data_IF_476246750983
#
_entry.id   IF_476246750983
#
_cell.length_a   1.000
_cell.length_b   1.000
_cell.length_c   1.000
_cell.angle_alpha   90.00
_cell.angle_beta   90.00
_cell.angle_gamma   90.00
#
_symmetry.space_group_name_H-M   'P 1'
#
loop_
_entity.id
_entity.type
_entity.pdbx_description
1 polymer ?
#
# COMPACT_ATOMS: atom_id res chain seq x y z
N UNK A 1 -57.95 50.58 45.16
CA UNK A 1 -57.46 49.71 44.42
C UNK A 1 -58.32 49.96 43.30
N UNK A 2 -58.27 50.38 41.95
CA UNK A 2 -59.53 50.37 40.77
C UNK A 2 -59.37 48.93 40.48
N UNK A 3 -60.33 49.01 39.61
CA UNK A 3 -60.87 47.46 38.75
C UNK A 3 -59.14 47.16 37.79
N UNK A 4 -58.45 48.28 36.81
CA UNK A 4 -57.64 47.99 36.21
C UNK A 4 -56.20 48.11 36.81
N UNK A 5 -56.18 48.65 38.16
CA UNK A 5 -54.98 47.84 38.80
C UNK A 5 -54.73 46.65 39.21
N UNK A 6 -55.90 46.31 39.30
CA UNK A 6 -56.11 44.60 39.91
C UNK A 6 -55.82 43.63 38.64
N UNK A 7 -56.87 44.21 37.53
CA UNK A 7 -56.21 43.50 36.30
C UNK A 7 -54.89 43.51 35.83
N UNK A 8 -54.12 44.32 36.17
CA UNK A 8 -52.43 44.61 35.38
C UNK A 8 -51.82 43.98 36.71
N UNK A 9 -51.93 44.35 37.99
CA UNK A 9 -51.09 43.14 38.52
C UNK A 9 -51.72 41.76 38.83
N UNK A 10 -52.80 41.20 38.47
CA UNK A 10 -53.27 39.78 37.89
C UNK A 10 -52.53 39.13 36.50
N UNK A 11 -52.21 40.17 35.49
CA UNK A 11 -51.62 40.01 34.68
C UNK A 11 -50.30 39.73 35.04
N UNK A 12 -49.30 40.62 35.57
CA UNK A 12 -48.20 40.46 35.88
C UNK A 12 -47.47 39.54 36.48
N UNK A 13 -48.50 39.00 37.66
CA UNK A 13 -48.75 37.82 38.52
C UNK A 13 -48.43 36.58 37.23
N UNK A 14 -49.56 36.31 36.29
CA UNK A 14 -49.73 35.68 35.32
C UNK A 14 -48.21 35.11 34.61
N UNK A 15 -47.74 36.34 34.06
CA UNK A 15 -46.80 36.27 33.46
C UNK A 15 -45.63 35.70 33.86
N UNK A 16 -45.04 36.11 35.26
CA UNK A 16 -44.15 35.84 36.46
C UNK A 16 -44.35 34.45 36.17
N UNK A 17 -45.37 33.68 36.67
CA UNK A 17 -45.72 32.34 36.84
C UNK A 17 -45.62 31.75 34.90
N UNK A 18 -45.69 31.94 33.99
CA UNK A 18 -45.55 31.58 32.94
C UNK A 18 -44.46 30.94 32.26
N UNK A 19 -43.73 32.78 32.59
CA UNK A 19 -41.95 32.80 32.05
C UNK A 19 -41.08 31.67 33.10
N UNK A 20 -41.57 31.81 34.72
CA UNK A 20 -40.87 30.58 35.71
C UNK A 20 -41.71 29.05 34.85
N UNK A 21 -42.39 28.55 34.66
CA UNK A 21 -42.84 27.44 33.54
C UNK A 21 -42.43 27.30 32.34
N UNK A 22 -41.51 27.70 31.75
CA UNK A 22 -41.21 27.92 30.45
C UNK A 22 -39.85 27.79 30.39
N UNK A 23 -39.08 28.14 31.47
CA UNK A 23 -37.39 28.37 32.22
C UNK A 23 -37.52 26.96 32.45
N UNK A 24 -38.29 26.73 33.58
CA UNK A 24 -38.25 25.46 33.42
C UNK A 24 -38.10 23.86 32.94
N UNK A 25 -39.08 24.07 31.83
CA UNK A 25 -40.10 23.37 30.75
C UNK A 25 -38.17 23.42 29.89
N UNK A 26 -37.62 24.40 29.62
CA UNK A 26 -35.97 24.70 29.03
C UNK A 26 -35.28 23.96 29.58
N UNK A 27 -35.16 24.39 30.82
CA UNK A 27 -34.16 23.70 31.40
C UNK A 27 -34.23 21.70 31.16
N UNK A 28 -35.60 21.95 31.71
CA UNK A 28 -35.89 20.08 31.60
C UNK A 28 -35.30 19.61 30.31
N UNK A 29 -35.53 20.05 28.93
CA UNK A 29 -35.48 19.89 27.62
C UNK A 29 -33.73 20.09 27.53
N UNK A 30 -33.34 21.15 28.20
CA UNK A 30 -31.58 21.30 27.80
C UNK A 30 -30.74 20.34 28.63
N UNK A 31 -31.02 19.77 29.92
CA UNK A 31 -31.10 18.59 30.56
C UNK A 31 -31.09 17.36 30.07
N UNK A 32 -32.14 17.29 29.21
CA UNK A 32 -32.07 15.77 28.37
C UNK A 32 -31.78 15.90 27.26
N UNK A 33 -31.32 16.84 27.03
CA UNK A 33 -30.51 16.87 25.49
C UNK A 33 -29.12 16.82 25.98
N UNK A 34 -28.32 17.05 26.99
CA UNK A 34 -26.72 17.26 27.60
C UNK A 34 -26.84 15.39 28.22
N UNK A 35 -27.85 14.97 28.45
CA UNK A 35 -27.92 13.40 29.05
C UNK A 35 -27.95 12.52 27.77
N UNK A 36 -28.79 13.02 26.44
CA UNK A 36 -28.93 12.59 25.24
C UNK A 36 -27.50 12.73 24.57
N UNK A 37 -26.56 13.26 25.04
CA UNK A 37 -25.19 13.72 23.63
C UNK A 37 -24.46 12.65 25.04
N UNK A 38 -24.20 12.83 25.67
CA UNK A 38 -23.34 11.94 26.92
C UNK A 38 -23.61 10.65 26.35
N UNK A 39 -25.15 9.92 26.54
CA UNK A 39 -25.67 8.82 26.70
C UNK A 39 -24.95 8.39 24.74
N UNK A 40 -24.66 8.82 23.67
CA UNK A 40 -24.51 8.82 22.39
C UNK A 40 -23.06 9.10 22.13
N UNK A 41 -22.33 9.84 22.94
CA UNK A 41 -20.83 10.03 22.97
C UNK A 41 -20.58 8.36 23.82
N UNK A 42 -20.67 7.89 24.76
CA UNK A 42 -20.70 7.01 25.19
C UNK A 42 -20.91 5.27 24.20
N UNK A 43 -21.97 5.51 23.66
CA UNK A 43 -22.34 4.56 22.99
C UNK A 43 -21.37 4.34 21.44
N UNK A 44 -21.16 5.97 21.03
CA UNK A 44 -20.44 5.78 20.25
C UNK A 44 -18.45 5.21 20.63
N UNK A 45 -18.26 5.96 21.68
CA UNK A 45 -16.95 5.61 21.82
C UNK A 45 -17.24 3.70 22.14
N UNK A 46 -18.11 3.42 22.56
CA UNK A 46 -17.89 1.88 22.77
C UNK A 46 -18.14 1.21 21.39
N UNK A 47 -18.88 1.39 20.30
CA UNK A 47 -18.74 0.87 19.14
C UNK A 47 -17.89 1.25 18.26
N UNK A 48 -17.50 2.02 18.04
CA UNK A 48 -16.10 2.58 18.18
C UNK A 48 -14.73 1.21 17.97
N UNK A 49 -15.11 1.08 19.61
CA UNK A 49 -13.75 0.27 20.18
C UNK A 49 -13.80 -1.52 19.68
N UNK A 50 -15.34 -1.54 19.73
CA UNK A 50 -15.71 -2.89 18.70
C UNK A 50 -15.46 -3.35 17.44
N UNK A 51 -15.74 -2.24 16.64
CA UNK A 51 -15.11 -2.11 15.53
C UNK A 51 -13.25 -2.58 15.16
N UNK A 52 -12.72 -1.91 15.77
CA UNK A 52 -11.36 -1.48 15.98
C UNK A 52 -11.03 -2.75 16.51
N UNK A 53 -11.43 -3.84 17.95
CA UNK A 53 -11.56 -5.08 18.02
C UNK A 53 -11.97 -6.33 17.22
N UNK A 54 -12.89 -5.72 15.99
CA UNK A 54 -12.94 -7.01 15.21
C UNK A 54 -12.32 -6.60 14.20
N UNK A 55 -12.17 -5.42 13.65
CA UNK A 55 -10.98 -5.48 12.37
C UNK A 55 -9.38 -6.44 12.97
N UNK A 56 -9.14 -5.80 14.54
CA UNK A 56 -8.29 -6.23 14.64
C UNK A 56 -8.15 -8.07 14.76
N UNK A 57 -9.17 -8.98 15.35
CA UNK A 57 -9.22 -10.21 15.39
C UNK A 57 -9.08 -10.86 14.47
N UNK A 58 -9.96 -10.10 13.15
CA UNK A 58 -10.00 -10.79 11.94
C UNK A 58 -8.79 -10.60 10.70
N UNK A 59 -7.93 -9.77 11.52
CA UNK A 59 -7.05 -9.48 10.79
C UNK A 59 -6.95 -8.64 9.58
N UNK A 60 -7.97 -7.61 9.35
CA UNK A 60 -8.49 -7.17 8.45
C UNK A 60 -7.84 -5.26 8.47
N UNK A 61 -7.01 -5.01 9.23
CA UNK A 61 -6.40 -3.67 9.24
C UNK A 61 -5.46 -3.15 8.03
N UNK A 62 -5.50 -4.28 6.94
CA UNK A 62 -4.45 -4.01 6.47
C UNK A 62 -4.87 -4.63 4.81
N UNK A 63 -6.35 -4.98 4.74
CA UNK A 63 -6.63 -5.77 3.77
C UNK A 63 -6.57 -4.94 2.35
N UNK A 64 -6.96 -3.29 2.63
CA UNK A 64 -6.90 -2.20 1.69
C UNK A 64 -5.53 -2.55 0.65
N UNK A 65 -4.73 -2.32 1.73
CA UNK A 65 -3.27 -2.56 0.85
C UNK A 65 -2.98 -3.79 0.67
N UNK A 66 -3.33 -4.91 1.26
CA UNK A 66 -3.46 -6.19 0.36
C UNK A 66 -3.70 -6.49 -0.74
N UNK A 67 -4.99 -6.13 -1.21
CA UNK A 67 -5.54 -5.76 -1.94
C UNK A 67 -5.10 -4.86 -3.17
N UNK A 68 -4.70 -3.63 -2.73
CA UNK A 68 -4.05 -2.45 -3.69
C UNK A 68 -2.61 -3.81 -4.30
N UNK A 69 -1.88 -4.18 -3.36
CA UNK A 69 -0.97 -4.86 -3.97
C UNK A 69 -1.10 -6.27 -5.65
N UNK A 70 -2.24 -6.76 -4.75
CA UNK A 70 -3.13 -7.50 -5.95
C UNK A 70 -3.33 -7.04 -6.98
N UNK A 71 -4.04 -5.64 -7.31
CA UNK A 71 -4.63 -5.48 -8.15
C UNK A 71 -3.53 -4.66 -9.07
N UNK A 72 -2.46 -4.63 -8.53
CA UNK A 72 -1.34 -3.22 -9.11
C UNK A 72 0.00 -4.60 -9.76
N UNK A 73 0.06 -5.82 -8.96
CA UNK A 73 0.40 -7.08 -9.78
C UNK A 73 -0.53 -7.35 -10.91
N UNK A 74 -1.98 -7.64 -10.74
CA UNK A 74 -2.94 -7.70 -11.95
C UNK A 74 -2.40 -6.44 -13.61
N UNK A 75 -2.72 -5.33 -12.62
CA UNK A 75 -2.77 -4.51 -13.79
C UNK A 75 -1.95 -4.13 -14.70
N UNK A 76 -0.30 -4.58 -13.93
CA UNK A 76 1.22 -4.42 -14.39
C UNK A 76 1.74 -5.70 -15.03
N UNK A 77 0.87 -6.72 -14.69
CA UNK A 77 1.07 -8.08 -15.36
C UNK A 77 2.04 -8.31 -17.14
N UNK A 78 1.36 -7.44 -17.72
CA UNK A 78 1.97 -7.11 -19.42
C UNK A 78 2.86 -5.55 -19.22
N UNK A 79 3.13 -5.44 -17.71
CA UNK A 79 3.85 -3.65 -18.22
C UNK A 79 3.06 -2.89 -18.14
N UNK A 80 3.47 -1.22 -18.09
CA UNK A 80 3.01 -0.34 -18.47
C UNK A 80 2.43 0.12 -19.64
N UNK A 81 1.66 0.02 -19.92
CA UNK A 81 0.50 0.01 -21.32
C UNK A 81 0.35 1.41 -21.32
N UNK A 82 0.19 2.56 -20.82
CA UNK A 82 0.13 3.42 -21.32
C UNK A 82 -1.36 4.17 -20.96
N UNK A 83 -1.64 3.39 -20.39
CA UNK A 83 -3.74 3.52 -20.37
C UNK A 83 -3.88 4.14 -19.70
N UNK A 84 -5.09 4.84 -19.66
CA UNK A 84 -6.00 6.03 -18.48
C UNK A 84 -6.12 5.35 -17.30
N UNK A 85 -6.47 3.87 -17.39
CA UNK A 85 -6.38 2.62 -15.91
C UNK A 85 -5.19 2.33 -15.30
N UNK A 86 -4.10 2.40 -16.06
CA UNK A 86 -2.76 2.30 -15.10
C UNK A 86 -2.56 3.75 -14.41
N UNK A 87 -3.09 4.31 -15.35
CA UNK A 87 -2.14 5.69 -14.59
C UNK A 87 -3.04 6.30 -13.70
N UNK A 88 -4.68 6.25 -13.48
CA UNK A 88 -5.56 6.42 -12.62
C UNK A 88 -5.10 5.59 -11.50
N UNK A 89 -5.05 4.42 -11.60
CA UNK A 89 -4.63 3.38 -10.07
C UNK A 89 -3.17 3.72 -9.70
N UNK A 90 -2.09 4.39 -10.24
CA UNK A 90 -0.84 4.72 -9.57
C UNK A 90 -1.21 6.19 -8.91
N UNK A 91 -1.90 6.45 -9.53
CA UNK A 91 -2.54 8.24 -8.69
C UNK A 91 -2.78 7.74 -7.60
N UNK A 92 -3.47 6.94 -7.15
CA UNK A 92 -4.08 6.23 -6.17
C UNK A 92 -3.32 5.27 -5.11
N UNK A 93 -2.58 4.58 -6.12
CA UNK A 93 -1.75 3.40 -5.40
C UNK A 93 -0.71 4.08 -4.68
N UNK A 94 0.26 4.92 -5.66
CA UNK A 94 1.58 5.21 -4.80
C UNK A 94 1.45 7.05 -4.60
N UNK A 95 2.36 6.92 -3.47
CA UNK A 95 2.88 8.58 -3.37
C UNK A 95 3.59 9.26 -4.36
N UNK A 96 3.23 11.00 -4.37
CA UNK A 96 3.99 11.39 -5.44
C UNK A 96 5.43 11.30 -5.29
N UNK A 97 5.69 11.36 -4.12
CA UNK A 97 7.33 10.77 -3.73
C UNK A 97 7.76 9.85 -3.27
N UNK A 98 6.73 9.10 -3.80
CA UNK A 98 7.60 7.40 -3.33
C UNK A 98 9.11 7.43 -3.66
N UNK A 99 9.84 6.35 -2.85
CA UNK A 99 10.44 5.52 -3.07
C UNK A 99 10.99 4.11 -3.62
N UNK A 100 10.40 4.05 -4.59
CA UNK A 100 9.96 2.61 -5.58
C UNK A 100 11.02 2.00 -5.93
N UNK A 101 11.99 0.85 -5.49
CA UNK A 101 13.15 0.10 -5.97
C UNK A 101 14.80 1.04 -5.92
N UNK A 102 14.43 2.33 -4.92
CA UNK A 102 15.34 3.30 -5.09
C UNK A 102 15.00 4.44 -6.37
N UNK A 103 14.12 4.24 -7.34
CA UNK A 103 13.33 5.50 -7.95
C UNK A 103 12.98 6.24 -7.21
N UNK A 104 12.53 7.27 -7.50
CA UNK A 104 11.73 8.49 -6.77
C UNK A 104 10.63 9.02 -7.74
N UNK A 105 9.47 8.97 -7.10
CA UNK A 105 8.59 9.12 -7.76
C UNK A 105 7.26 8.48 -8.81
N UNK A 106 6.53 8.98 -8.61
CA UNK A 106 5.46 7.82 -10.09
C UNK A 106 6.05 7.86 -11.43
N UNK A 107 6.75 8.51 -11.66
CA UNK A 107 7.93 8.28 -13.14
C UNK A 107 8.50 7.35 -13.40
N UNK A 108 9.46 7.29 -12.07
CA UNK A 108 10.30 6.25 -11.54
C UNK A 108 9.47 4.32 -11.62
N UNK A 109 8.23 4.41 -11.14
CA UNK A 109 7.63 3.21 -11.03
C UNK A 109 7.03 2.83 -13.02
N UNK A 110 6.31 3.94 -13.18
CA UNK A 110 6.12 4.08 -14.86
C UNK A 110 7.47 3.54 -15.72
N UNK A 111 8.59 3.90 -15.70
CA UNK A 111 9.75 4.02 -15.97
C UNK A 111 10.20 2.24 -15.98
N UNK A 112 10.11 2.04 -14.67
CA UNK A 112 10.25 0.79 -13.89
C UNK A 112 9.92 -0.75 -14.81
N UNK A 113 8.28 -0.14 -14.86
CA UNK A 113 7.92 -1.29 -15.60
C UNK A 113 7.73 -0.93 -17.72
N UNK A 114 8.06 0.24 -18.14
CA UNK A 114 8.56 0.01 -19.16
C UNK A 114 9.71 -0.36 -19.99
N UNK A 115 10.76 -0.43 -18.81
CA UNK A 115 11.99 -0.95 -19.21
C UNK A 115 12.37 -2.55 -18.88
N UNK A 116 10.86 -3.03 -18.39
CA UNK A 116 10.71 -4.22 -17.73
C UNK A 116 10.69 -4.92 -18.86
N UNK A 117 9.23 -4.39 -19.51
CA UNK A 117 8.43 -5.11 -20.49
C UNK A 117 9.11 -5.09 -22.16
N UNK A 118 9.39 -4.21 -21.80
CA UNK A 118 10.54 -4.40 -23.83
C UNK A 118 11.73 -5.36 -23.61
N UNK A 119 11.83 -5.86 -22.49
CA UNK A 119 13.40 -7.28 -22.46
C UNK A 119 12.66 -8.11 -22.15
N UNK A 120 11.72 -8.56 -21.72
CA UNK A 120 11.19 -10.00 -20.88
C UNK A 120 9.95 -10.70 -22.62
N UNK A 121 10.05 -11.95 -22.77
CA UNK A 121 9.11 -12.41 -23.39
C UNK A 121 7.82 -11.91 -23.17
N UNK A 122 7.87 -12.66 -21.88
CA UNK A 122 6.52 -12.60 -20.78
C UNK A 122 7.01 -12.50 -19.11
N UNK A 123 6.14 -12.14 -18.49
CA UNK A 123 6.54 -12.18 -16.94
C UNK A 123 4.80 -12.34 -16.50
N UNK A 124 5.07 -13.36 -15.67
CA UNK A 124 3.86 -13.55 -14.67
C UNK A 124 4.29 -13.80 -13.52
N UNK A 125 3.33 -13.32 -12.55
CA UNK A 125 3.58 -13.32 -11.04
C UNK A 125 2.71 -14.68 -10.58
N UNK A 126 3.47 -16.12 -9.55
CA UNK A 126 2.65 -17.06 -9.53
C UNK A 126 2.50 -16.72 -7.62
N UNK A 127 2.22 -17.53 -6.98
CA UNK A 127 2.16 -18.05 -5.54
C UNK A 127 2.36 -16.73 -4.52
N UNK A 128 1.67 -15.76 -4.90
CA UNK A 128 1.73 -14.63 -3.87
C UNK A 128 1.00 -14.85 -2.73
N UNK A 129 1.98 -14.89 -1.45
CA UNK A 129 1.70 -14.70 -0.23
C UNK A 129 2.20 -13.55 0.32
N UNK A 130 0.81 -12.39 1.38
CA UNK A 130 1.17 -11.49 1.53
C UNK A 130 1.15 -11.65 3.47
N UNK A 131 1.58 -10.44 3.64
CA UNK A 131 2.32 -10.68 5.21
C UNK A 131 1.92 -9.65 5.67
N UNK A 132 1.14 -8.90 6.51
CA UNK A 132 1.28 -7.49 7.18
C UNK A 132 1.79 -7.78 7.98
N UNK A 133 2.69 -7.18 8.56
CA UNK A 133 4.01 -6.65 9.22
C UNK A 133 3.81 -6.26 10.37
N UNK A 134 3.37 -4.97 10.37
CA UNK A 134 3.35 -3.53 11.01
C UNK A 134 2.07 -2.93 10.79
N UNK A 135 1.46 -2.09 11.73
CA UNK A 135 0.71 -0.78 11.46
C UNK A 135 1.60 -0.27 12.36
N UNK A 136 2.02 1.31 12.25
CA UNK A 136 2.68 2.42 13.10
C UNK A 136 2.09 3.16 12.81
N UNK A 137 2.81 4.86 13.12
CA UNK A 137 2.47 5.99 12.77
C UNK A 137 2.96 6.66 11.89
N UNK A 138 4.39 5.49 11.16
CA UNK A 138 4.88 5.61 9.90
C UNK A 138 4.19 5.12 8.61
N UNK A 139 3.20 4.10 8.99
CA UNK A 139 2.66 3.77 8.45
C UNK A 139 2.09 2.13 8.38
N UNK A 140 1.27 1.37 7.42
CA UNK A 140 0.95 0.04 7.33
C UNK A 140 2.55 -0.54 6.75
N UNK A 141 3.12 -1.39 6.98
CA UNK A 141 4.02 -2.33 6.43
C UNK A 141 3.09 -3.73 5.58
N UNK A 142 3.65 -4.26 4.81
CA UNK A 142 2.81 -5.41 4.09
C UNK A 142 4.22 -6.17 3.21
N UNK A 143 4.91 -7.07 3.72
CA UNK A 143 5.44 -8.09 3.12
C UNK A 143 4.83 -9.14 2.33
N UNK A 144 5.63 -9.35 0.81
CA UNK A 144 5.18 -9.87 -0.15
C UNK A 144 6.06 -11.12 -1.21
N UNK A 145 5.94 -12.51 -0.63
CA UNK A 145 6.34 -13.43 -1.09
C UNK A 145 5.69 -13.89 -2.46
N UNK A 146 6.66 -13.89 -3.38
CA UNK A 146 6.03 -14.75 -5.12
C UNK A 146 6.55 -15.31 -5.47
N UNK A 147 6.57 -16.38 -7.00
CA UNK A 147 7.59 -16.67 -7.76
C UNK A 147 7.21 -15.83 -9.16
N UNK A 148 8.23 -15.17 -9.89
CA UNK A 148 7.68 -14.91 -10.52
C UNK A 148 8.35 -15.92 -11.90
N UNK A 149 7.77 -16.30 -12.40
CA UNK A 149 7.65 -16.77 -13.87
C UNK A 149 8.35 -15.80 -14.88
N UNK A 150 9.58 -16.33 -15.95
CA UNK A 150 9.79 -15.27 -16.75
C UNK A 150 10.60 -16.22 -18.22
N UNK A 151 10.17 -16.24 -19.57
CA UNK A 151 10.86 -16.36 -20.30
C UNK A 151 11.49 -15.53 -20.89
N UNK A 152 13.11 -16.03 -20.89
CA UNK A 152 13.65 -15.18 -21.72
C UNK A 152 14.17 -15.51 -23.01
N UNK A 153 14.27 -14.14 -23.95
CA UNK A 153 14.53 -14.35 -25.14
C UNK A 153 16.36 -14.11 -25.51
N UNK A 154 16.79 -14.73 -26.63
CA UNK A 154 18.67 -14.58 -26.90
C UNK A 154 18.74 -13.25 -26.65
N UNK A 155 18.33 -12.24 -27.27
CA UNK A 155 18.59 -10.35 -26.74
C UNK A 155 18.82 -10.92 -25.23
N UNK A 156 18.07 -10.85 -24.65
CA UNK A 156 17.86 -10.86 -23.30
C UNK A 156 18.17 -11.46 -22.19
N UNK A 157 19.01 -12.74 -22.72
CA UNK A 157 20.13 -13.86 -21.93
C UNK A 157 21.11 -12.81 -22.69
N UNK A 158 21.78 -12.12 -23.69
CA UNK A 158 22.96 -12.01 -24.06
C UNK A 158 23.11 -10.70 -23.37
N UNK A 159 22.03 -9.48 -22.94
CA UNK A 159 21.80 -8.20 -22.33
C UNK A 159 22.20 -8.60 -20.07
N UNK A 160 21.43 -9.69 -20.14
CA UNK A 160 21.20 -9.88 -18.58
C UNK A 160 22.72 -11.02 -17.95
N UNK A 161 22.67 -11.38 -18.87
CA UNK A 161 24.09 -13.01 -19.09
C UNK A 161 24.78 -12.96 -20.10
N UNK A 162 26.02 -11.84 -20.04
CA UNK A 162 26.48 -11.36 -21.21
C UNK A 162 28.10 -12.63 -20.92
N UNK A 163 28.22 -13.39 -19.83
CA UNK A 163 29.35 -14.35 -19.96
C UNK A 163 28.58 -15.30 -20.37
N UNK A 164 27.37 -15.85 -20.23
CA UNK A 164 26.58 -16.86 -20.18
C UNK A 164 26.58 -17.26 -22.13
N UNK A 165 26.59 -16.18 -22.64
CA UNK A 165 26.59 -16.25 -24.19
C UNK A 165 27.98 -17.44 -24.66
N UNK A 166 28.66 -17.13 -24.07
CA UNK A 166 30.00 -18.21 -24.62
C UNK A 166 29.95 -19.96 -24.25
N UNK A 167 28.44 -20.24 -23.36
CA UNK A 167 28.10 -21.03 -22.88
C UNK A 167 26.53 -21.68 -23.63
N UNK A 168 26.93 -21.88 -24.79
CA UNK A 168 26.14 -23.28 -25.11
C UNK A 168 25.17 -23.85 -24.33
N UNK A 169 25.88 -24.70 -23.87
CA UNK A 169 25.16 -25.36 -22.95
C UNK A 169 24.06 -25.11 -21.78
N UNK A 170 24.38 -23.59 -21.53
CA UNK A 170 23.72 -22.69 -20.53
C UNK A 170 23.00 -22.12 -21.40
N UNK A 171 23.12 -21.11 -22.32
CA UNK A 171 22.27 -20.34 -23.37
C UNK A 171 20.93 -21.50 -23.27
N UNK A 172 21.14 -22.44 -24.04
CA UNK A 172 20.24 -22.85 -24.25
C UNK A 172 19.28 -23.84 -22.91
N UNK A 173 19.92 -24.12 -22.18
CA UNK A 173 18.93 -24.18 -20.74
C UNK A 173 18.01 -22.97 -20.25
N UNK A 174 18.54 -21.93 -20.16
CA UNK A 174 17.86 -20.57 -20.30
C UNK A 174 16.93 -20.32 -21.13
N UNK A 175 16.95 -20.82 -22.69
CA UNK A 175 15.72 -21.06 -23.38
C UNK A 175 14.82 -21.70 -23.67
N UNK A 176 15.28 -23.02 -22.87
CA UNK A 176 14.33 -24.01 -22.93
C UNK A 176 13.56 -24.07 -22.06
N UNK A 177 13.33 -23.26 -20.71
CA UNK A 177 12.04 -23.75 -19.93
C UNK A 177 11.89 -22.20 -19.57
N UNK A 178 10.87 -21.57 -19.11
CA UNK A 178 11.03 -20.05 -18.13
C UNK A 178 11.59 -20.98 -17.07
N UNK A 179 12.69 -18.98 -16.03
CA UNK A 179 13.18 -19.08 -15.22
C UNK A 179 12.10 -18.78 -13.88
N UNK A 180 11.71 -19.38 -12.92
CA UNK A 180 11.40 -19.36 -11.74
C UNK A 180 11.70 -18.94 -11.05
N UNK A 181 11.68 -17.04 -10.18
CA UNK A 181 12.62 -16.31 -9.81
C UNK A 181 11.60 -16.23 -8.51
N UNK A 182 12.45 -16.57 -7.23
CA UNK A 182 11.79 -16.18 -5.79
C UNK A 182 11.95 -14.93 -5.74
N UNK A 183 10.86 -14.37 -4.95
CA UNK A 183 11.01 -12.85 -5.09
C UNK A 183 10.25 -12.10 -3.50
N UNK A 184 10.90 -11.58 -2.69
CA UNK A 184 10.73 -10.39 -2.01
C UNK A 184 10.38 -9.50 -2.18
N UNK A 185 9.09 -8.44 -1.53
CA UNK A 185 9.32 -7.00 -1.78
C UNK A 185 8.57 -6.63 -0.38
N UNK A 186 8.96 -5.32 -0.16
CA UNK A 186 8.45 -5.28 0.84
C UNK A 186 8.07 -3.73 0.58
N UNK A 187 6.29 -3.45 1.08
CA UNK A 187 5.46 -2.04 0.82
C UNK A 187 5.14 -1.59 2.18
N UNK A 188 5.49 -0.06 1.94
CA UNK A 188 5.58 0.82 3.25
C UNK A 188 3.72 1.65 2.31
N UNK A 189 2.88 1.99 3.27
CA UNK A 189 1.95 2.48 3.01
C UNK A 189 1.70 3.75 3.95
N UNK A 190 1.80 4.79 3.18
CA UNK A 190 1.37 6.27 3.94
C UNK A 190 -0.26 6.12 4.79
N UNK A 191 -0.39 7.19 5.20
CA UNK A 191 -2.04 7.39 6.12
C UNK A 191 -3.15 7.46 5.12
N UNK A 192 -2.50 7.61 3.55
CA UNK A 192 -3.37 8.07 2.81
C UNK A 192 -3.61 6.66 2.01
N UNK A 193 -3.18 5.59 2.43
CA UNK A 193 -3.27 4.18 1.88
C UNK A 193 -2.42 4.20 0.43
N UNK A 194 -1.13 5.15 0.72
CA UNK A 194 -0.10 4.99 -0.59
C UNK A 194 0.98 4.44 -0.77
N UNK A 195 1.47 3.57 -1.41
CA UNK A 195 2.97 3.19 -1.22
C UNK A 195 3.70 4.33 -1.40
N UNK A 196 4.44 4.66 0.05
CA UNK A 196 5.63 5.50 0.42
C UNK A 196 6.72 4.97 0.04
N UNK A 197 6.97 3.79 0.29
CA UNK A 197 8.03 2.99 -0.39
C UNK A 197 7.97 1.52 -0.12
N UNK A 198 8.73 1.10 -1.15
CA UNK A 198 8.48 -0.17 -2.12
C UNK A 198 10.34 -0.44 -2.31
N UNK A 199 10.48 -2.20 -1.85
CA UNK A 199 11.71 -2.58 -2.09
C UNK A 199 11.71 -3.73 -2.19
N UNK A 200 11.91 -4.65 -3.76
CA UNK A 200 12.06 -5.62 -4.06
C UNK A 200 13.42 -6.38 -4.06
N UNK A 201 13.53 -8.05 -4.08
CA UNK A 201 14.92 -8.15 -3.66
C UNK A 201 14.67 -9.76 -4.57
N UNK A 202 15.12 -10.05 -5.79
CA UNK A 202 14.78 -11.40 -6.13
C UNK A 202 15.95 -11.92 -6.27
N UNK A 203 15.82 -13.70 -6.03
CA UNK A 203 16.50 -14.34 -5.49
C UNK A 203 17.15 -15.32 -7.14
N UNK A 204 17.31 -14.84 -7.77
CA UNK A 204 18.38 -15.03 -9.15
C UNK A 204 19.28 -16.42 -8.57
N UNK A 205 20.30 -16.80 -7.84
CA UNK A 205 20.64 -17.44 -7.30
C UNK A 205 19.90 -18.79 -7.04
N UNK A 206 19.04 -18.80 -6.70
CA UNK A 206 18.16 -19.72 -6.12
C UNK A 206 17.62 -20.43 -8.03
N UNK A 207 17.01 -19.42 -8.33
CA UNK A 207 16.21 -19.81 -9.73
C UNK A 207 17.38 -20.20 -11.14
N UNK A 208 18.35 -19.86 -10.91
CA UNK A 208 19.78 -20.28 -12.03
C UNK A 208 20.30 -21.41 -11.25
N UNK A 209 20.48 -21.48 -10.17
CA UNK A 209 20.36 -23.12 -9.40
C UNK A 209 19.62 -24.15 -9.94
N UNK A 210 18.55 -24.02 -9.65
CA UNK A 210 17.25 -24.57 -10.36
C UNK A 210 17.55 -25.32 -11.75
N UNK A 211 17.96 -24.01 -12.36
CA UNK A 211 17.64 -24.56 -13.98
C UNK A 211 19.09 -24.95 -14.43
N UNK A 212 20.08 -24.54 -14.08
CA UNK A 212 21.39 -25.32 -14.09
C UNK A 212 21.71 -26.55 -13.33
N UNK A 213 21.57 -26.89 -12.03
CA UNK A 213 21.21 -28.18 -11.53
C UNK A 213 22.59 -28.02 -10.57
N UNK A 214 23.59 -26.93 -10.75
CA UNK A 214 25.13 -26.62 -9.62
C UNK A 214 25.22 -25.41 -9.46
N UNK A 215 26.20 -25.30 -8.77
CA UNK A 215 26.63 -23.98 -8.24
C UNK A 215 27.87 -23.15 -8.85
N UNK A 216 28.49 -24.26 -9.82
CA UNK A 216 29.99 -23.68 -10.96
C UNK A 216 29.47 -22.98 -12.37
N UNK A 217 28.21 -22.96 -12.75
CA UNK A 217 27.76 -22.74 -13.69
C UNK A 217 26.82 -21.54 -13.41
N UNK A 218 26.05 -21.47 -11.95
CA UNK A 218 25.43 -20.31 -11.09
C UNK A 218 26.24 -19.22 -11.42
N UNK A 219 27.72 -19.76 -10.63
CA UNK A 219 28.97 -17.97 -10.56
C UNK A 219 29.14 -18.00 -11.80
N UNK A 220 29.18 -18.76 -13.11
CA UNK A 220 29.64 -18.52 -14.17
C UNK A 220 28.68 -17.56 -14.71
N UNK A 221 27.50 -17.32 -14.55
CA UNK A 221 26.48 -17.07 -14.97
C UNK A 221 26.42 -15.50 -14.45
N UNK A 222 26.59 -15.49 -12.83
CA UNK A 222 26.47 -14.54 -11.95
C UNK A 222 27.41 -13.47 -11.74
N UNK A 223 28.57 -13.69 -12.65
CA UNK A 223 30.01 -13.26 -12.68
C UNK A 223 30.43 -11.54 -12.76
N UNK A 224 29.04 -11.05 -13.50
CA UNK A 224 29.08 -10.04 -13.94
C UNK A 224 27.27 -9.56 -14.18
N UNK A 225 26.77 -10.08 -13.72
CA UNK A 225 25.18 -10.10 -14.02
C UNK A 225 24.43 -8.29 -13.65
N UNK A 226 24.79 -7.46 -14.77
CA UNK A 226 24.08 -6.15 -14.31
C UNK A 226 22.86 -6.37 -14.07
N UNK A 227 21.95 -6.97 -14.22
CA UNK A 227 20.51 -7.12 -13.81
C UNK A 227 20.13 -7.36 -12.72
N UNK A 228 20.32 -7.15 -11.54
CA UNK A 228 20.06 -7.34 -10.30
C UNK A 228 20.88 -6.16 -9.52
N UNK A 229 21.32 -5.45 -9.44
CA UNK A 229 21.12 -4.44 -8.77
C UNK A 229 20.19 -3.70 -8.33
N UNK A 230 19.37 -2.70 -7.47
CA UNK A 230 19.17 -1.81 -7.85
C UNK A 230 19.84 -1.13 -7.66
N UNK A 231 20.00 0.21 -8.75
CA UNK A 231 21.39 0.87 -8.87
C UNK A 231 20.82 2.02 -7.24
N UNK A 232 21.91 1.62 -6.38
CA UNK A 232 21.93 2.59 -5.51
C UNK A 232 23.09 3.18 -5.37
N UNK A 233 23.31 4.21 -6.28
CA UNK A 233 24.45 5.04 -6.35
C UNK A 233 23.83 6.02 -4.94
N UNK A 234 23.97 5.45 -3.68
CA UNK A 234 24.50 6.22 -3.00
C UNK A 234 24.61 7.87 -3.20
N UNK A 235 23.54 8.65 -2.54
CA UNK A 235 23.93 10.04 -2.39
C UNK A 235 24.82 10.08 -0.53
N UNK A 236 26.10 9.66 -0.88
CA UNK A 236 27.08 10.13 0.14
C UNK A 236 27.54 11.74 -0.33
N UNK A 237 27.26 12.63 0.61
CA UNK A 237 27.33 13.93 0.85
C UNK A 237 26.77 15.04 1.04
N UNK A 238 26.02 14.93 2.12
CA UNK A 238 25.89 16.67 2.80
C UNK A 238 25.14 16.25 4.17
N UNK A 239 26.51 16.44 4.87
CA UNK A 239 26.07 16.87 6.26
C UNK A 239 26.41 18.53 6.50
N UNK A 240 25.23 19.22 6.85
CA UNK A 240 25.40 20.47 7.06
C UNK A 240 25.73 20.61 8.32
N UNK A 241 26.69 21.44 8.79
CA UNK A 241 27.39 22.02 9.83
C UNK A 241 26.28 23.00 10.56
#
# INVERSE_FOLDING_TARGET
MTADEERLVKSRKRCAVNQRKYRAKLQIIDNQRRMNMDELSRVNQRLEGHIAASIDRRGLWCHAEEQSILEYLRLFERGYTQSERQDSFLRYFVAPDVCFNGLIGVEGVKSYWTTRSSRLTFLHVKYVRLTPVAHTSEGTTVEMHCVIEVALASPTVAAMFPHVVRRPDLVDKLLSAPLHIPLHATYVFDDNKQVSWQSCVPNLVQALYTTFGNLNDVVAATSSSAAIHPDVKGQSDSQPA
#
